data_IF_545205667997
#
_entry.id   IF_545205667997
#
_cell.length_a   1.000
_cell.length_b   1.000
_cell.length_c   1.000
_cell.angle_alpha   90.00
_cell.angle_beta   90.00
_cell.angle_gamma   90.00
#
_symmetry.space_group_name_H-M   'P 1'
#
loop_
_entity.id
_entity.type
_entity.pdbx_description
1 polymer ?
#
# COMPACT_ATOMS: atom_id res chain seq x y z
N UNK A 1 -4.38 10.88 20.10
CA UNK A 1 -4.71 9.98 21.01
C UNK A 1 -5.76 9.91 21.47
N UNK A 2 -6.38 8.85 22.16
CA UNK A 2 -7.36 8.72 22.96
C UNK A 2 -6.87 9.03 24.73
N UNK A 3 -7.54 9.86 25.30
CA UNK A 3 -7.71 10.37 26.44
C UNK A 3 -8.66 9.28 27.26
N UNK A 4 -7.96 8.91 28.60
CA UNK A 4 -8.09 8.17 29.78
C UNK A 4 -9.82 8.41 29.82
N UNK A 5 -10.38 9.66 29.59
CA UNK A 5 -12.12 9.51 29.83
C UNK A 5 -12.26 8.75 28.99
N UNK A 6 -12.32 8.60 27.52
CA UNK A 6 -12.64 8.04 26.46
C UNK A 6 -12.58 6.56 26.72
N UNK A 7 -11.17 5.97 27.20
CA UNK A 7 -10.73 4.60 27.29
C UNK A 7 -11.69 4.33 28.65
N UNK A 8 -11.95 5.23 29.93
CA UNK A 8 -13.33 4.60 30.88
C UNK A 8 -14.69 4.42 30.21
N UNK A 9 -15.12 5.14 29.63
CA UNK A 9 -16.51 5.54 29.07
C UNK A 9 -17.05 4.46 27.94
N UNK A 10 -15.70 4.01 27.25
CA UNK A 10 -16.39 3.14 26.37
C UNK A 10 -15.83 1.70 26.48
N UNK A 11 -15.19 1.63 27.69
CA UNK A 11 -14.80 0.38 28.04
C UNK A 11 -13.28 -0.43 27.82
N UNK A 12 -12.85 0.38 26.87
CA UNK A 12 -11.65 -0.02 25.92
C UNK A 12 -10.48 -0.26 26.58
N UNK A 13 -9.66 -1.38 26.48
CA UNK A 13 -8.11 -2.00 27.23
C UNK A 13 -7.11 -1.24 26.38
N UNK A 14 -7.14 -0.74 25.19
CA UNK A 14 -6.53 -0.05 23.59
C UNK A 14 -7.74 0.88 23.25
N UNK A 15 -6.43 1.49 22.35
CA UNK A 15 -6.69 2.53 21.86
C UNK A 15 -6.90 1.45 20.54
N UNK A 16 -8.46 1.35 19.30
CA UNK A 16 -8.89 0.67 18.50
C UNK A 16 -7.51 0.66 17.03
N UNK A 17 -7.31 2.13 17.17
CA UNK A 17 -6.88 2.66 16.52
C UNK A 17 -4.87 2.69 16.42
N UNK A 18 -4.50 2.24 17.48
CA UNK A 18 -2.99 2.25 17.32
C UNK A 18 -2.57 1.11 16.86
N UNK A 19 -1.42 1.02 16.53
CA UNK A 19 -0.56 -0.56 16.49
C UNK A 19 -0.82 -0.97 14.75
N UNK A 20 0.40 -0.97 14.19
CA UNK A 20 0.11 -1.58 12.93
C UNK A 20 -1.08 -2.92 12.87
N UNK A 21 -1.25 -3.59 11.67
CA UNK A 21 -2.49 -4.61 11.26
C UNK A 21 -1.49 -5.63 11.43
N UNK A 22 -1.55 -6.81 12.41
CA UNK A 22 -0.94 -8.16 12.65
C UNK A 22 -1.18 -9.42 12.22
N UNK A 23 -2.77 -9.30 11.65
CA UNK A 23 -3.11 -10.71 11.47
C UNK A 23 -3.87 -10.33 9.46
N UNK A 24 -3.97 -11.28 8.70
CA UNK A 24 -4.37 -10.82 7.83
C UNK A 24 -6.04 -10.99 7.92
N UNK A 25 -6.66 -11.44 9.06
CA UNK A 25 -8.07 -11.23 9.41
C UNK A 25 -8.41 -10.24 9.74
N UNK A 26 -7.60 -9.18 10.35
CA UNK A 26 -7.97 -7.93 10.72
C UNK A 26 -7.80 -6.50 9.34
N UNK A 27 -7.39 -7.14 8.11
CA UNK A 27 -7.37 -6.26 7.37
C UNK A 27 -8.70 -5.66 6.65
N UNK A 28 -9.19 -4.69 6.95
CA UNK A 28 -9.90 -4.25 5.99
C UNK A 28 -9.94 -4.05 4.53
N UNK A 29 -11.18 -5.10 4.30
CA UNK A 29 -10.93 -5.42 2.84
C UNK A 29 -12.33 -4.60 2.07
N UNK A 30 -12.03 -3.99 1.05
CA UNK A 30 -13.26 -3.59 0.00
C UNK A 30 -12.76 -4.54 -1.45
N UNK A 31 -13.93 -4.39 -2.40
CA UNK A 31 -14.14 -5.16 -3.33
C UNK A 31 -12.63 -4.62 -4.17
N UNK A 32 -12.45 -2.76 -3.88
CA UNK A 32 -11.25 -2.94 -4.88
C UNK A 32 -10.10 -3.43 -4.11
N UNK A 33 -9.60 -2.62 -2.78
CA UNK A 33 -8.62 -3.28 -1.78
C UNK A 33 -8.24 -5.22 -2.44
N UNK A 34 -8.90 -6.01 -2.31
CA UNK A 34 -9.14 -7.31 -2.97
C UNK A 34 -8.85 -7.77 -4.11
N UNK A 35 -9.08 -6.79 -5.23
CA UNK A 35 -8.89 -6.77 -7.01
C UNK A 35 -7.44 -6.12 -6.54
N UNK A 36 -6.70 -5.16 -6.35
CA UNK A 36 -5.44 -4.84 -5.89
C UNK A 36 -4.17 -6.19 -5.44
N UNK A 37 -5.04 -6.29 -3.99
CA UNK A 37 -4.12 -7.26 -3.72
C UNK A 37 -3.97 -8.54 -4.35
N UNK A 38 -5.12 -8.80 -4.91
CA UNK A 38 -4.99 -10.21 -6.28
C UNK A 38 -3.98 -9.36 -7.16
N UNK A 39 -4.40 -8.47 -8.27
CA UNK A 39 -3.17 -8.14 -9.02
C UNK A 39 -1.87 -8.12 -8.80
N UNK A 40 -1.71 -7.68 -7.73
CA UNK A 40 -0.47 -7.96 -7.02
C UNK A 40 0.30 -8.86 -7.11
N UNK A 41 -0.55 -10.06 -6.37
CA UNK A 41 -0.26 -11.07 -6.48
C UNK A 41 0.16 -11.95 -7.72
N UNK A 42 -0.93 -11.60 -8.86
CA UNK A 42 -0.65 -12.05 -9.64
C UNK A 42 0.47 -11.58 -10.68
N UNK A 43 0.27 -10.29 -10.75
CA UNK A 43 1.68 -9.67 -10.80
C UNK A 43 3.24 -10.23 -10.91
N UNK A 44 3.22 -10.29 -9.91
CA UNK A 44 4.44 -11.59 -9.11
C UNK A 44 4.83 -12.79 -9.34
N UNK A 45 3.40 -13.35 -9.68
CA UNK A 45 3.54 -14.62 -10.26
C UNK A 45 3.79 -14.65 -11.89
N UNK A 46 3.39 -13.67 -12.97
CA UNK A 46 3.03 -13.87 -14.21
C UNK A 46 4.51 -12.63 -14.99
N UNK A 47 5.27 -12.15 -14.33
CA UNK A 47 6.02 -10.86 -14.73
C UNK A 47 5.59 -9.50 -15.03
N UNK A 48 4.49 -9.23 -14.71
CA UNK A 48 4.46 -8.08 -15.08
C UNK A 48 5.20 -6.98 -14.43
N UNK A 49 4.59 -5.70 -14.71
CA UNK A 49 4.77 -4.16 -14.44
C UNK A 49 3.37 -3.43 -13.73
N UNK A 50 3.39 -2.80 -12.19
CA UNK A 50 1.87 -2.53 -11.59
C UNK A 50 2.83 -1.29 -10.88
N UNK A 51 2.39 -0.27 -10.64
CA UNK A 51 2.06 0.51 -9.68
C UNK A 51 1.12 0.80 -9.02
N UNK A 52 1.41 0.45 -7.66
CA UNK A 52 -0.30 1.38 -6.49
C UNK A 52 -0.13 2.35 -5.79
N UNK A 53 -0.25 3.02 -6.28
CA UNK A 53 -0.35 4.60 -6.14
C UNK A 53 -1.60 5.03 -4.90
N UNK A 54 -1.59 6.01 -4.10
CA UNK A 54 -2.40 6.28 -3.01
C UNK A 54 -1.61 7.01 -1.90
N UNK A 55 -2.73 8.06 -1.47
CA UNK A 55 -2.21 9.21 -0.23
C UNK A 55 -1.71 8.05 0.60
N UNK A 56 -0.92 9.14 1.69
CA UNK A 56 -0.54 8.92 2.89
C UNK A 56 -1.67 7.73 3.79
N UNK A 57 -1.33 6.88 4.26
CA UNK A 57 -2.23 6.56 4.67
C UNK A 57 -3.41 5.91 4.32
N UNK A 58 -3.22 5.64 3.34
CA UNK A 58 -4.48 4.86 2.55
C UNK A 58 -4.54 3.46 2.55
N UNK A 59 -3.67 2.63 3.48
CA UNK A 59 -3.37 1.43 3.42
C UNK A 59 -2.20 0.50 2.23
N UNK A 60 -1.94 1.73 1.38
CA UNK A 60 -0.59 0.57 0.46
C UNK A 60 -0.41 -0.52 0.92
N UNK A 61 0.72 -0.23 2.47
CA UNK A 61 1.60 -1.38 2.98
C UNK A 61 0.56 -2.40 4.09
N UNK A 62 -0.70 -1.75 4.19
CA UNK A 62 -1.22 -3.14 4.43
C UNK A 62 -2.16 -3.97 3.52
N UNK A 63 -2.25 -3.84 2.37
CA UNK A 63 -2.51 -4.04 1.20
C UNK A 63 -0.97 -4.99 0.52
N UNK A 64 -0.12 -4.55 0.72
CA UNK A 64 0.77 -5.00 0.26
C UNK A 64 1.57 -6.48 1.11
N UNK A 65 1.50 -5.99 2.58
CA UNK A 65 1.61 -6.84 3.27
C UNK A 65 0.74 -8.24 3.32
N UNK A 66 -0.70 -7.87 2.74
CA UNK A 66 -1.70 -9.12 2.85
C UNK A 66 -1.35 -9.67 1.52
N UNK A 67 -1.18 -9.44 0.24
CA UNK A 67 -0.19 -10.36 -0.55
C UNK A 67 0.61 -10.64 -0.65
N UNK A 68 2.23 -10.60 0.27
CA UNK A 68 2.94 -11.14 0.70
C UNK A 68 2.59 -12.40 1.48
N UNK A 69 1.55 -11.80 2.76
CA UNK A 69 0.95 -13.04 3.23
C UNK A 69 0.82 -14.29 2.81
N UNK A 70 -0.49 -13.73 1.44
CA UNK A 70 -0.89 -14.64 0.52
C UNK A 70 0.10 -15.42 0.01
N UNK A 71 1.42 -15.17 -0.47
CA UNK A 71 2.45 -15.44 -1.39
C UNK A 71 2.75 -17.20 -0.38
N UNK A 72 3.38 -16.51 0.78
CA UNK A 72 3.53 -16.78 2.13
C UNK A 72 2.91 -18.63 2.43
N UNK A 73 1.34 -18.07 2.73
CA UNK A 73 0.39 -18.96 2.98
C UNK A 73 -0.11 -19.50 1.77
N UNK A 74 0.18 -19.34 0.57
CA UNK A 74 -0.36 -20.79 -0.68
C UNK A 74 1.57 -20.99 -1.04
N UNK A 75 2.63 -21.04 -0.05
CA UNK A 75 4.03 -21.95 -0.78
C UNK A 75 4.23 -21.63 -1.36
N UNK A 76 3.95 -20.68 -2.32
CA UNK A 76 4.24 -20.42 -3.86
C UNK A 76 6.06 -19.79 -3.48
N UNK A 77 6.14 -20.56 -4.52
CA UNK A 77 7.85 -20.30 -5.03
C UNK A 77 7.90 -19.07 -5.68
N UNK A 78 8.13 -17.38 -4.89
CA UNK A 78 8.44 -16.30 -5.19
C UNK A 78 9.27 -15.89 -4.15
N UNK A 79 10.32 -15.41 -5.25
CA UNK A 79 11.42 -14.47 -4.27
C UNK A 79 11.52 -13.17 -4.20
N UNK A 80 10.97 -12.71 -2.96
CA UNK A 80 10.62 -10.95 -2.79
C UNK A 80 11.75 -10.58 -3.09
N UNK A 81 12.05 -8.95 -3.62
CA UNK A 81 13.76 -8.19 -4.13
C UNK A 81 12.85 -6.90 -3.43
N UNK A 82 13.66 -6.54 -2.22
CA UNK A 82 13.59 -5.37 -2.19
C UNK A 82 15.07 -4.49 -1.87
N UNK A 83 14.82 -3.35 -2.60
CA UNK A 83 16.23 -2.72 -2.53
C UNK A 83 16.01 -1.89 -1.11
N UNK A 84 17.31 -1.80 -0.28
CA UNK A 84 17.18 -1.54 1.50
C UNK A 84 17.71 -0.08 1.28
N UNK A 85 18.68 1.09 -0.42
CA UNK A 85 18.75 2.12 0.29
C UNK A 85 17.16 3.23 0.57
N UNK A 86 17.72 3.63 1.65
CA UNK A 86 16.64 4.44 2.38
C UNK A 86 16.53 6.16 1.65
N UNK A 87 16.98 6.33 0.99
CA UNK A 87 16.78 7.26 0.25
C UNK A 87 16.35 6.89 -1.67
N UNK A 88 15.43 6.75 -1.74
CA UNK A 88 14.76 6.13 -2.92
C UNK A 88 15.32 7.25 -4.07
N UNK A 89 15.45 8.32 -4.22
CA UNK A 89 15.77 9.18 -5.56
C UNK A 89 17.81 8.99 -5.50
N UNK A 90 18.25 8.15 -4.65
CA UNK A 90 19.40 7.69 -4.77
C UNK A 90 19.13 6.45 -5.16
N UNK A 91 18.18 5.68 -5.36
CA UNK A 91 18.38 4.31 -6.11
C UNK A 91 18.86 4.22 -7.34
N UNK A 92 20.41 3.51 -7.38
CA UNK A 92 20.92 3.68 -9.09
C UNK A 92 20.57 2.17 -9.11
N UNK A 93 20.96 1.86 -10.62
CA UNK A 93 20.98 0.32 -10.87
C UNK A 93 22.19 -0.49 -10.46
N UNK A 94 23.37 -0.43 -9.55
CA UNK A 94 23.70 -0.81 -9.05
C UNK A 94 23.40 -1.21 -7.83
N UNK A 95 22.84 -0.45 -7.00
CA UNK A 95 22.36 -0.68 -6.02
C UNK A 95 21.22 -1.97 -6.48
N UNK A 96 20.18 -1.98 -7.22
CA UNK A 96 19.25 -3.02 -7.60
C UNK A 96 19.85 -4.13 -7.98
N UNK A 97 21.20 -4.11 -8.58
CA UNK A 97 21.84 -5.58 -8.91
C UNK A 97 22.03 -6.51 -7.41
N UNK A 98 22.69 -5.22 -6.25
CA UNK A 98 23.00 -5.71 -5.24
C UNK A 98 21.36 -6.92 -4.94
N UNK A 99 20.69 -6.01 -4.56
CA UNK A 99 19.58 -6.40 -3.71
C UNK A 99 19.02 -7.71 -4.22
N UNK A 100 19.09 -7.51 -6.05
CA UNK A 100 18.41 -9.18 -6.95
C UNK A 100 19.50 -10.74 -6.43
N UNK A 101 21.01 -9.66 -6.51
CA UNK A 101 21.99 -10.34 -5.84
C UNK A 101 21.59 -11.21 -4.54
N UNK A 102 21.30 -10.50 -3.39
CA UNK A 102 21.42 -10.48 -2.02
C UNK A 102 20.84 -11.40 -1.55
N UNK A 103 19.11 -10.85 -2.74
CA UNK A 103 17.90 -11.70 -2.37
C UNK A 103 17.55 -12.67 -2.46
N UNK A 104 18.11 -13.30 -3.86
CA UNK A 104 18.03 -14.64 -4.88
C UNK A 104 19.18 -15.16 -5.00
N UNK A 105 20.44 -15.13 -4.10
CA UNK A 105 21.16 -15.97 -4.12
C UNK A 105 22.64 -15.72 -2.56
N UNK A 106 23.34 -16.73 -2.23
CA UNK A 106 24.17 -16.58 -1.18
C UNK A 106 25.81 -16.32 -1.80
N UNK A 107 25.29 -15.65 -3.02
CA UNK A 107 26.72 -14.87 -4.02
C UNK A 107 27.07 -13.26 -3.29
N UNK A 108 28.38 -12.85 -3.09
CA UNK A 108 29.19 -11.42 -2.91
C UNK A 108 28.75 -10.64 -4.49
N UNK A 109 28.05 -9.19 -4.34
CA UNK A 109 27.83 -8.94 -5.61
C UNK A 109 29.35 -8.47 -6.06
N UNK A 110 29.21 -9.02 -7.48
CA UNK A 110 30.52 -8.49 -8.37
C UNK A 110 30.23 -6.80 -8.31
N UNK A 111 31.90 -6.05 -8.74
CA UNK A 111 32.33 -4.97 -8.61
C UNK A 111 31.96 -4.18 -9.65
N UNK A 112 32.21 -4.44 -11.13
CA UNK A 112 31.78 -3.82 -12.00
C UNK A 112 30.11 -3.28 -12.24
N UNK A 113 30.12 -2.83 -13.09
CA UNK A 113 28.32 -3.00 -13.37
C UNK A 113 28.01 -3.74 -14.51
N UNK A 114 28.42 -4.52 -15.73
CA UNK A 114 28.86 -5.57 -16.22
C UNK A 114 28.69 -6.69 -15.45
N UNK A 115 29.78 -7.19 -15.30
CA UNK A 115 29.66 -7.93 -14.20
C UNK A 115 28.85 -8.38 -13.04
N UNK A 116 27.88 -7.36 -12.70
CA UNK A 116 26.43 -7.62 -11.67
C UNK A 116 25.78 -7.62 -12.51
N UNK A 117 25.31 -7.23 -14.16
CA UNK A 117 24.63 -7.45 -14.99
C UNK A 117 24.50 -8.75 -15.52
N UNK A 118 25.45 -9.66 -15.47
CA UNK A 118 25.61 -10.90 -16.01
C UNK A 118 25.53 -11.78 -14.74
N UNK A 119 25.80 -11.27 -13.88
CA UNK A 119 25.67 -12.21 -12.27
C UNK A 119 24.08 -12.13 -12.13
N UNK A 120 23.30 -11.26 -11.93
CA UNK A 120 21.25 -11.02 -11.81
C UNK A 120 21.46 -12.09 -12.99
N UNK A 121 21.63 -11.75 -14.16
CA UNK A 121 20.74 -12.61 -15.42
C UNK A 121 20.88 -14.19 -14.98
N UNK A 122 22.45 -14.78 -14.50
CA UNK A 122 22.57 -15.76 -14.31
C UNK A 122 21.55 -16.27 -13.26
N UNK A 123 21.80 -15.66 -12.05
CA UNK A 123 21.22 -15.91 -11.07
C UNK A 123 19.91 -16.00 -10.65
N UNK A 124 19.07 -15.31 -11.56
CA UNK A 124 17.73 -15.03 -12.04
C UNK A 124 17.13 -16.09 -13.27
N UNK A 125 17.91 -16.35 -14.24
CA UNK A 125 17.94 -17.62 -14.70
C UNK A 125 17.84 -19.11 -14.30
N UNK A 126 19.04 -19.39 -13.22
CA UNK A 126 18.89 -20.23 -12.59
C UNK A 126 17.85 -20.74 -11.44
N UNK A 127 17.33 -19.31 -11.07
CA UNK A 127 16.14 -19.51 -9.83
C UNK A 127 15.25 -20.02 -10.73
N UNK A 128 14.81 -19.49 -11.90
CA UNK A 128 13.58 -19.51 -12.79
C UNK A 128 13.49 -20.64 -13.24
N UNK A 129 14.52 -21.50 -13.76
CA UNK A 129 14.24 -22.85 -14.23
C UNK A 129 14.15 -24.09 -12.92
N UNK A 130 14.99 -23.32 -11.44
CA UNK A 130 14.42 -24.29 -11.06
C UNK A 130 12.65 -23.63 -9.90
N UNK A 131 11.91 -23.55 -10.93
CA UNK A 131 10.54 -22.89 -10.80
C UNK A 131 10.14 -21.72 -9.48
N UNK A 132 10.83 -21.09 -9.52
CA UNK A 132 10.91 -19.57 -8.95
C UNK A 132 10.62 -18.53 -9.70
N UNK A 133 9.85 -17.65 -9.22
CA UNK A 133 9.39 -16.37 -10.37
C UNK A 133 10.29 -15.33 -8.82
N UNK A 134 10.15 -14.19 -9.54
CA UNK A 134 11.18 -13.24 -8.61
C UNK A 134 10.53 -11.85 -8.91
N UNK A 135 10.37 -10.82 -8.08
CA UNK A 135 9.32 -9.57 -8.03
C UNK A 135 10.14 -8.86 -7.31
N UNK A 136 10.57 -7.73 -7.88
CA UNK A 136 11.49 -6.53 -7.56
C UNK A 136 10.40 -5.29 -6.86
N UNK A 137 10.78 -5.45 -5.70
CA UNK A 137 9.57 -4.40 -4.72
C UNK A 137 9.91 -3.17 -4.49
N UNK A 138 9.57 -1.85 -4.77
CA UNK A 138 9.96 -0.39 -4.59
C UNK A 138 8.97 0.04 -3.74
N UNK A 139 9.37 -0.01 -2.16
CA UNK A 139 8.16 1.42 -1.83
C UNK A 139 8.59 2.64 -2.15
N UNK A 140 7.77 3.75 -1.68
CA UNK A 140 8.54 5.38 -1.86
C UNK A 140 8.50 5.42 -3.27
N UNK A 141 8.38 4.83 -4.56
CA UNK A 141 8.31 5.03 -5.78
C UNK A 141 8.29 6.83 -6.40
N UNK A 142 7.42 7.21 -5.94
CA UNK A 142 7.45 8.70 -5.83
C UNK A 142 8.69 9.53 -5.84
N UNK A 143 9.90 8.96 -5.19
CA UNK A 143 10.82 9.86 -4.90
C UNK A 143 11.57 9.21 -6.33
N UNK A 144 11.60 8.19 -6.57
CA UNK A 144 12.39 7.26 -8.15
C UNK A 144 13.00 8.57 -8.88
N UNK A 145 14.08 8.86 -9.42
CA UNK A 145 14.07 9.31 -10.34
C UNK A 145 13.91 8.88 -12.14
N UNK A 146 13.05 9.98 -12.67
CA UNK A 146 12.98 9.49 -14.10
C UNK A 146 14.22 8.51 -14.86
N UNK A 147 15.57 8.52 -15.18
CA UNK A 147 16.22 7.96 -15.49
C UNK A 147 16.54 6.43 -14.71
N UNK A 148 16.01 6.47 -13.19
CA UNK A 148 15.94 5.09 -12.65
C UNK A 148 14.52 4.45 -13.29
N UNK A 149 13.93 5.20 -13.44
CA UNK A 149 12.15 4.70 -14.37
C UNK A 149 12.91 3.30 -14.95
N UNK A 150 13.76 4.68 -16.88
CA UNK A 150 14.13 4.07 -17.50
C UNK A 150 14.98 2.96 -17.46
N UNK A 151 15.61 2.62 -16.64
CA UNK A 151 16.67 1.42 -16.04
C UNK A 151 15.82 0.35 -15.45
N UNK A 152 14.48 0.46 -14.59
CA UNK A 152 13.54 -0.84 -14.55
C UNK A 152 12.94 -1.77 -15.60
N UNK A 153 12.91 -0.84 -16.97
CA UNK A 153 12.87 -1.06 -17.94
C UNK A 153 13.76 -2.74 -18.92
N UNK A 154 15.01 -2.43 -18.36
CA UNK A 154 15.93 -3.41 -18.91
C UNK A 154 15.77 -4.45 -17.79
N UNK A 155 15.40 -4.41 -16.80
CA UNK A 155 15.30 -5.21 -15.83
C UNK A 155 14.63 -6.32 -15.96
N UNK A 156 13.09 -5.67 -16.51
CA UNK A 156 11.81 -6.24 -17.00
C UNK A 156 12.09 -7.13 -17.68
N UNK A 157 12.87 -6.90 -19.05
CA UNK A 157 13.06 -7.41 -19.90
C UNK A 157 13.95 -8.20 -20.19
N UNK A 158 14.41 -8.70 -19.09
CA UNK A 158 15.13 -10.49 -19.03
C UNK A 158 14.33 -11.71 -18.62
N UNK A 159 14.51 -12.21 -19.54
CA UNK A 159 14.11 -13.51 -20.29
C UNK A 159 14.78 -15.06 -20.62
N UNK A 160 13.83 -15.66 -20.30
CA UNK A 160 14.56 -16.95 -20.38
C UNK A 160 13.71 -17.65 -21.63
N UNK A 161 13.68 -17.94 -22.88
CA UNK A 161 12.69 -17.69 -23.89
C UNK A 161 11.85 -17.52 -23.67
N UNK A 162 10.18 -17.49 -23.52
CA UNK A 162 9.07 -16.95 -23.31
C UNK A 162 9.09 -16.19 -21.98
N UNK A 163 10.05 -16.78 -20.81
CA UNK A 163 9.45 -16.87 -19.73
C UNK A 163 10.32 -15.60 -19.21
N UNK A 164 9.40 -14.07 -18.57
CA UNK A 164 9.58 -12.97 -17.91
C UNK A 164 10.29 -13.65 -16.74
N UNK A 165 12.42 -13.08 -16.46
CA UNK A 165 12.23 -13.61 -15.13
C UNK A 165 12.15 -12.16 -13.97
N UNK A 166 11.70 -11.29 -14.09
CA UNK A 166 11.30 -10.37 -13.22
C UNK A 166 9.75 -9.84 -13.39
N UNK A 167 9.14 -9.69 -12.30
CA UNK A 167 8.20 -8.49 -12.16
C UNK A 167 8.24 -7.78 -11.68
N UNK A 168 8.38 -6.12 -11.18
CA UNK A 168 8.24 -4.79 -10.58
C UNK A 168 7.06 -4.34 -10.63
N UNK A 169 7.03 -3.86 -8.72
CA UNK A 169 5.74 -3.66 -8.07
C UNK A 169 6.68 -2.30 -7.57
N UNK A 170 6.06 -1.40 -8.48
CA UNK A 170 6.13 0.36 -7.56
C UNK A 170 5.08 0.41 -6.98
N UNK A 171 5.48 0.97 -5.26
CA UNK A 171 4.35 1.68 -4.28
C UNK A 171 4.73 2.94 -4.44
N UNK A 172 4.02 3.82 -4.44
CA UNK A 172 4.16 5.27 -4.36
C UNK A 172 3.14 5.92 -3.79
N UNK A 173 3.12 7.18 -4.14
CA UNK A 173 1.94 8.71 -3.83
C UNK A 173 1.36 9.06 -4.96
N UNK A 174 0.34 9.34 -4.81
CA UNK A 174 0.00 10.46 -6.25
C UNK A 174 0.59 10.75 -7.41
N UNK A 175 1.75 11.77 -6.61
CA UNK A 175 2.87 12.39 -7.28
C UNK A 175 3.85 11.54 -8.97
N UNK A 176 3.63 10.17 -8.31
CA UNK A 176 4.05 9.11 -9.03
C UNK A 176 3.39 9.43 -10.81
N UNK A 177 2.41 9.73 -10.84
CA UNK A 177 1.18 9.97 -11.59
C UNK A 177 1.99 10.80 -12.83
N UNK A 178 2.69 12.41 -12.40
CA UNK A 178 3.31 12.91 -12.95
C UNK A 178 4.48 12.16 -13.82
N UNK A 179 5.53 11.45 -12.98
CA UNK A 179 6.07 10.57 -13.46
C UNK A 179 5.66 9.38 -14.86
N UNK A 180 4.61 8.94 -14.38
CA UNK A 180 4.25 8.17 -15.36
C UNK A 180 3.52 9.25 -16.74
N UNK A 181 3.49 10.10 -16.87
CA UNK A 181 2.56 10.89 -17.55
C UNK A 181 3.41 10.88 -18.81
N UNK A 182 3.25 10.02 -20.20
CA UNK A 182 3.81 9.88 -21.12
C UNK A 182 4.11 11.43 -21.68
N UNK A 183 3.15 12.26 -21.96
CA UNK A 183 2.98 14.01 -22.56
C UNK A 183 4.60 14.56 -21.73
N UNK A 184 4.40 14.32 -20.34
CA UNK A 184 5.50 14.88 -19.53
C UNK A 184 6.60 14.44 -19.60
N UNK A 185 7.06 12.87 -19.54
CA UNK A 185 8.08 11.82 -20.15
C UNK A 185 8.57 11.29 -20.80
N UNK A 186 8.22 12.07 -22.48
CA UNK A 186 8.60 11.24 -23.57
C UNK A 186 9.96 10.45 -23.69
N UNK A 187 10.82 10.66 -23.18
CA UNK A 187 12.01 9.43 -22.98
C UNK A 187 11.85 8.58 -22.22
N UNK A 188 10.77 8.30 -21.22
CA UNK A 188 10.44 7.04 -20.60
C UNK A 188 8.93 6.46 -21.11
N UNK A 189 8.34 6.61 -22.22
CA UNK A 189 6.90 6.22 -22.75
C UNK A 189 7.23 4.30 -22.83
N UNK A 190 8.19 4.06 -23.22
CA UNK A 190 8.23 2.78 -23.34
C UNK A 190 8.15 2.04 -21.89
N UNK A 191 8.97 2.25 -20.66
CA UNK A 191 8.13 1.63 -19.68
C UNK A 191 6.86 2.31 -18.98
N UNK A 192 6.53 3.12 -19.16
CA UNK A 192 5.23 3.52 -19.13
C UNK A 192 4.15 2.95 -19.50
N UNK A 193 3.96 2.45 -21.16
CA UNK A 193 3.29 2.08 -21.48
C UNK A 193 2.62 0.64 -20.92
N UNK A 194 4.12 0.21 -20.00
CA UNK A 194 3.99 -1.50 -19.28
C UNK A 194 3.57 -0.83 -18.58
N UNK A 195 3.11 -0.02 -17.62
CA UNK A 195 2.80 0.00 -15.91
C UNK A 195 1.76 0.11 -15.53
N UNK A 196 0.97 -0.98 -15.15
CA UNK A 196 0.00 -1.39 -14.92
C UNK A 196 -0.48 -0.06 -13.99
N UNK A 197 -1.24 1.18 -13.81
CA UNK A 197 -1.90 2.34 -12.59
C UNK A 197 -3.09 1.76 -11.87
N UNK A 198 -2.60 1.26 -10.68
CA UNK A 198 -3.80 0.80 -9.53
C UNK A 198 -3.36 1.73 -8.53
N UNK A 199 -4.63 2.43 -8.24
CA UNK A 199 -4.55 3.35 -6.90
C UNK A 199 -5.79 3.18 -6.34
N UNK A 200 -5.51 3.42 -4.99
CA UNK A 200 -6.31 3.07 -3.56
C UNK A 200 -7.20 4.40 -3.61
N UNK A 201 -8.40 4.12 -3.77
CA UNK A 201 -9.39 5.30 -3.46
C UNK A 201 -10.06 5.51 -2.16
N UNK A 202 -10.43 6.61 -1.29
CA UNK A 202 -10.96 6.73 -0.24
C UNK A 202 -11.68 6.42 0.32
N UNK A 203 -12.85 5.73 1.43
CA UNK A 203 -14.23 5.62 1.52
C UNK A 203 -15.03 6.85 1.23
N UNK A 204 -16.38 6.39 0.41
CA UNK A 204 -16.93 7.48 -0.37
C UNK A 204 -18.18 7.63 0.60
N UNK A 205 -18.54 6.27 1.68
CA UNK A 205 -19.79 6.32 2.48
C UNK A 205 -20.02 6.19 3.57
N UNK A 206 -20.78 6.46 4.58
CA UNK A 206 -21.22 5.97 5.78
C UNK A 206 -20.84 4.51 5.98
N UNK A 207 -21.65 3.91 5.57
CA UNK A 207 -21.69 2.43 5.28
C UNK A 207 -20.02 2.02 5.02
N UNK A 208 -19.29 2.32 4.34
CA UNK A 208 -18.07 1.89 3.97
C UNK A 208 -16.79 2.03 5.12
N UNK A 209 -17.06 3.34 6.11
CA UNK A 209 -16.62 3.84 7.14
C UNK A 209 -17.08 2.69 8.73
N UNK A 210 -18.09 3.21 8.33
CA UNK A 210 -18.84 1.76 9.55
C UNK A 210 -18.21 0.49 9.17
N UNK A 211 -18.23 0.23 8.04
CA UNK A 211 -17.81 -1.76 7.94
C UNK A 211 -15.93 -1.57 8.56
N UNK A 212 -15.56 -0.22 8.06
CA UNK A 212 -14.09 -0.12 8.63
C UNK A 212 -13.98 -0.12 9.59
N UNK A 213 -15.04 0.48 10.38
CA UNK A 213 -14.49 0.79 12.00
C UNK A 213 -15.08 -0.57 12.73
N UNK A 214 -15.88 -1.08 12.36
CA UNK A 214 -16.30 -2.24 12.73
C UNK A 214 -15.31 -3.42 12.92
N UNK A 215 -14.09 -3.20 11.58
CA UNK A 215 -13.07 -4.62 11.87
C UNK A 215 -12.02 -3.90 12.85
N UNK A 216 -11.84 -2.39 13.47
CA UNK A 216 -11.17 -2.15 14.08
C UNK A 216 -11.49 -2.42 15.52
N UNK A 217 -12.82 -2.29 16.36
CA UNK A 217 -13.26 -2.61 17.29
C UNK A 217 -13.92 -3.94 17.35
N UNK A 218 -14.02 -4.94 16.52
CA UNK A 218 -14.35 -6.11 16.44
C UNK A 218 -12.58 -6.50 17.02
N UNK A 219 -11.62 -6.40 16.58
CA UNK A 219 -10.55 -6.79 17.67
C UNK A 219 -10.45 -6.55 18.50
N UNK A 220 -11.22 -5.85 19.38
CA UNK A 220 -11.28 -5.74 21.22
C UNK A 220 -12.34 -6.15 21.57
N UNK A 221 -13.11 -7.12 20.53
CA UNK A 221 -14.28 -7.87 20.95
C UNK A 221 -15.34 -6.65 21.73
N UNK A 222 -15.32 -5.28 21.15
CA UNK A 222 -16.42 -4.90 21.16
C UNK A 222 -17.24 -4.31 19.94
N UNK A 223 -18.94 -3.88 20.20
CA UNK A 223 -19.44 -3.65 19.05
C UNK A 223 -19.80 -1.69 18.66
N UNK A 224 -19.32 -2.03 17.58
CA UNK A 224 -19.01 -0.33 17.05
C UNK A 224 -20.14 0.58 17.35
N UNK A 225 -21.76 -0.11 16.83
CA UNK A 225 -22.50 0.45 17.46
C UNK A 225 -22.79 1.13 18.07
N UNK A 226 -22.39 0.27 19.55
CA UNK A 226 -22.68 0.66 20.65
C UNK A 226 -21.23 2.09 20.90
N UNK A 227 -20.31 2.44 19.89
CA UNK A 227 -19.48 3.45 20.57
C UNK A 227 -19.74 4.41 19.33
N UNK A 228 -19.91 4.46 18.36
CA UNK A 228 -20.14 5.13 17.16
C UNK A 228 -21.33 4.40 16.43
N UNK A 229 -22.01 5.34 16.10
CA UNK A 229 -23.68 5.33 15.47
C UNK A 229 -23.52 5.37 14.25
N UNK A 230 -24.49 4.25 13.57
CA UNK A 230 -24.43 4.63 11.66
C UNK A 230 -24.31 6.16 11.18
N UNK A 231 -24.87 7.12 12.23
CA UNK A 231 -25.62 8.33 11.36
C UNK A 231 -24.07 9.06 11.94
N UNK A 232 -23.53 8.49 12.75
CA UNK A 232 -22.08 9.11 13.44
C UNK A 232 -21.11 9.13 12.34
N UNK A 233 -21.15 7.35 11.88
CA UNK A 233 -20.42 7.07 10.38
C UNK A 233 -20.47 7.97 9.33
N UNK A 234 -21.96 7.99 9.57
CA UNK A 234 -22.39 8.98 7.79
C UNK A 234 -21.90 10.63 8.22
N UNK A 235 -22.11 11.43 9.25
CA UNK A 235 -21.46 12.51 9.56
C UNK A 235 -20.17 12.51 9.52
N UNK A 236 -19.22 11.06 9.82
CA UNK A 236 -17.82 11.50 9.34
C UNK A 236 -17.73 11.46 7.87
N UNK A 237 -18.27 10.50 7.23
CA UNK A 237 -18.07 10.86 6.12
C UNK A 237 -18.50 12.14 4.74
N UNK A 238 -19.70 13.17 5.43
CA UNK A 238 -19.70 13.94 5.25
C UNK A 238 -19.19 15.30 5.68
N UNK A 239 -18.14 14.88 6.96
CA UNK A 239 -16.99 15.71 7.29
C UNK A 239 -15.90 15.27 6.27
N UNK A 240 -15.38 14.14 6.16
CA UNK A 240 -14.36 13.79 5.25
C UNK A 240 -14.37 14.70 3.43
N UNK A 241 -15.70 14.87 3.22
CA UNK A 241 -15.12 15.45 2.17
C UNK A 241 -15.02 16.70 1.52
N UNK A 242 -14.04 16.78 0.54
CA UNK A 242 -13.66 18.60 0.71
C UNK A 242 -14.22 18.85 -1.01
N UNK A 243 -14.15 20.00 -1.37
CA UNK A 243 -14.57 20.81 -2.21
C UNK A 243 -13.10 21.22 -3.18
N UNK A 244 -13.10 21.19 -4.41
CA UNK A 244 -11.74 21.94 -5.12
C UNK A 244 -12.05 23.36 -5.31
N UNK A 245 -11.23 24.34 -5.62
CA UNK A 245 -12.01 25.59 -5.62
C UNK A 245 -12.55 25.64 -7.32
N UNK A 246 -12.29 24.74 -8.25
CA UNK A 246 -13.38 24.35 -9.50
C UNK A 246 -15.10 23.60 -9.25
N UNK A 247 -15.08 23.32 -7.44
CA UNK A 247 -16.34 22.63 -7.39
C UNK A 247 -16.31 21.54 -7.21
N UNK A 248 -16.00 20.35 -7.68
CA UNK A 248 -15.76 19.14 -7.57
C UNK A 248 -15.47 19.06 -5.69
N UNK A 249 -16.35 17.62 -5.73
CA UNK A 249 -16.38 17.24 -4.25
C UNK A 249 -15.33 15.58 -4.27
N UNK A 250 -14.50 15.95 -3.53
CA UNK A 250 -13.99 14.42 -3.57
C UNK A 250 -13.90 13.88 -2.28
N UNK A 251 -13.81 12.78 -1.60
CA UNK A 251 -13.79 12.15 -0.04
C UNK A 251 -11.88 11.95 -0.05
N UNK A 252 -11.69 12.62 1.30
CA UNK A 252 -10.79 12.16 1.94
C UNK A 252 -10.45 10.94 3.30
N UNK A 253 -11.42 10.26 2.73
CA UNK A 253 -11.66 9.73 4.03
C UNK A 253 -10.73 7.84 3.76
N UNK A 254 -9.54 8.52 3.91
CA UNK A 254 -8.29 7.45 4.06
C UNK A 254 -8.44 6.64 5.64
N UNK A 255 -8.17 5.54 5.84
CA UNK A 255 -8.28 4.84 6.79
C UNK A 255 -7.23 5.66 8.17
N UNK A 256 -6.34 6.23 8.10
CA UNK A 256 -5.48 7.40 8.52
C UNK A 256 -6.03 8.63 9.14
N UNK A 257 -6.68 9.04 7.92
CA UNK A 257 -7.71 10.06 8.45
C UNK A 257 -9.23 10.03 9.11
N UNK A 258 -9.75 8.51 8.74
CA UNK A 258 -11.08 7.98 9.78
C UNK A 258 -10.40 7.70 11.29
N UNK A 259 -9.31 7.25 11.66
CA UNK A 259 -8.66 6.78 12.52
C UNK A 259 -8.68 8.15 13.14
N UNK A 260 -8.04 8.91 12.99
CA UNK A 260 -7.98 10.46 13.55
C UNK A 260 -9.23 11.21 14.21
N UNK A 261 -10.00 10.92 13.05
CA UNK A 261 -11.17 11.68 13.48
C UNK A 261 -12.06 11.17 14.27
N UNK A 262 -12.41 10.00 14.27
CA UNK A 262 -12.77 8.68 15.13
C UNK A 262 -12.42 8.70 16.72
N UNK A 263 -10.86 8.87 16.90
CA UNK A 263 -10.05 9.58 18.28
C UNK A 263 -10.79 10.38 18.32
N UNK A 264 -10.80 11.97 17.81
CA UNK A 264 -11.11 13.33 17.93
C UNK A 264 -12.48 12.98 18.68
N UNK A 265 -13.51 12.13 17.94
CA UNK A 265 -15.37 11.97 17.98
C UNK A 265 -15.42 11.21 19.67
N UNK A 266 -14.40 10.58 19.44
CA UNK A 266 -14.69 9.70 21.14
C UNK A 266 -14.05 10.36 22.28
N UNK A 267 -12.88 11.10 21.96
CA UNK A 267 -12.74 12.15 23.15
C UNK A 267 -13.56 13.17 23.20
N UNK A 268 -14.18 13.52 22.20
CA UNK A 268 -15.55 14.96 22.46
C UNK A 268 -16.60 13.97 23.25
N UNK A 269 -17.10 12.80 22.77
CA UNK A 269 -18.76 12.40 23.41
C UNK A 269 -18.21 11.78 24.93
N UNK A 270 -16.89 11.55 25.36
CA UNK A 270 -16.51 11.42 26.72
C UNK A 270 -16.71 12.62 27.45
N UNK A 271 -16.12 13.98 26.83
CA UNK A 271 -16.08 15.11 27.57
C UNK A 271 -17.20 15.79 27.43
N UNK A 272 -18.53 15.73 26.81
CA UNK A 272 -19.94 16.21 26.66
C UNK A 272 -20.55 15.04 27.38
N UNK A 273 -20.29 13.38 27.86
CA UNK A 273 -20.79 12.78 28.23
C UNK A 273 -21.97 11.71 27.81
N UNK A 274 -21.81 12.06 26.60
CA UNK A 274 -22.83 12.01 25.09
C UNK A 274 -22.58 10.03 25.34
N UNK A 275 -23.60 9.26 25.35
CA UNK A 275 -23.62 7.56 25.16
C UNK A 275 -22.39 6.94 24.10
N UNK A 276 -23.28 7.68 23.06
CA UNK A 276 -21.65 6.95 21.56
C UNK A 276 -21.20 8.62 21.13
N UNK A 277 -20.76 7.86 19.85
CA UNK A 277 -20.48 8.59 19.04
C UNK A 277 -21.39 9.06 17.70
N UNK A 278 -22.44 9.58 18.05
CA UNK A 278 -23.42 10.30 16.54
C UNK A 278 -23.10 11.25 15.83
N UNK A 279 -24.08 11.41 15.18
CA UNK A 279 -24.13 12.73 14.23
C UNK A 279 -23.64 14.07 14.69
N UNK A 280 -24.33 14.58 16.13
CA UNK A 280 -24.28 15.59 16.66
C UNK A 280 -22.61 15.90 17.80
N UNK A 281 -22.16 14.78 17.78
CA UNK A 281 -20.92 14.51 18.71
C UNK A 281 -19.98 15.20 17.19
N UNK A 282 -20.52 14.32 16.07
CA UNK A 282 -18.75 14.65 15.10
C UNK A 282 -19.10 15.82 14.37
N UNK A 283 -20.23 16.46 14.74
CA UNK A 283 -20.98 17.85 14.22
C UNK A 283 -20.43 19.44 14.91
N UNK A 284 -19.55 18.85 16.13
CA UNK A 284 -19.40 19.74 17.09
C UNK A 284 -17.95 19.69 17.09
N UNK A 285 -17.42 18.84 16.42
CA UNK A 285 -15.92 18.78 16.30
C UNK A 285 -15.18 19.35 14.94
#
# INVERSE_FOLDING_TARGET
MLKMKAYKKFGLSQDPFSGDVTKASDVFMTDETRFVSEFLYQTAKTGGMVALLGESGSGKTTIRRYALEKIQREKQKIKIIAPRTIDKAKLTTSAICDAIVQDCSTEAPKRTLEAKSRQVERILTNSSRAGYSHVLMIEEAHDLSVPTLKYLKRFWELEDGFTKLLSIVLIGQPEMKAKLDESQNWGAREIIRRIEVLELSPLESGKEIASYLDVKFKRLGKDRKKIVTDDGCAALAAKLRKQTRGGTVYSVAYPLVINRWARMAMNQAAELGADAVDADVVNSI
#
